data_IF_025232903082
#
_entry.id   IF_025232903082
#
_cell.length_a   1.000
_cell.length_b   1.000
_cell.length_c   1.000
_cell.angle_alpha   90.00
_cell.angle_beta   90.00
_cell.angle_gamma   90.00
#
_symmetry.space_group_name_H-M   'P 1'
#
loop_
_entity.id
_entity.type
_entity.pdbx_description
1 polymer ?
#
# COMPACT_ATOMS: atom_id res chain seq x y z
N UNK A 1 -3.05 -30.67 14.03
CA UNK A 1 -2.59 -29.70 12.76
C UNK A 1 -3.29 -28.19 13.07
N UNK A 2 -2.38 -27.20 12.94
CA UNK A 2 -3.16 -25.91 13.27
C UNK A 2 -3.71 -25.71 11.73
N UNK A 3 -5.09 -25.11 12.00
CA UNK A 3 -5.72 -25.25 10.52
C UNK A 3 -5.06 -23.75 9.72
N UNK A 4 -4.55 -23.98 8.60
CA UNK A 4 -4.01 -22.86 7.60
C UNK A 4 -5.40 -22.16 7.33
N UNK A 5 -5.07 -21.00 8.18
CA UNK A 5 -6.18 -19.92 8.05
C UNK A 5 -6.16 -19.19 6.46
N UNK A 6 -6.71 -20.42 5.36
CA UNK A 6 -6.62 -19.79 4.19
C UNK A 6 -7.24 -18.62 3.80
N UNK A 7 -6.53 -17.70 3.94
CA UNK A 7 -6.79 -15.83 3.18
C UNK A 7 -7.14 -15.94 1.71
N UNK A 8 -8.79 -16.61 1.74
CA UNK A 8 -9.69 -16.80 0.29
C UNK A 8 -10.76 -15.94 1.09
N UNK A 9 -11.18 -15.33 -0.55
CA UNK A 9 -12.37 -14.85 -0.38
C UNK A 9 -13.69 -15.79 -0.74
N UNK A 10 -14.41 -15.48 -0.33
CA UNK A 10 -15.91 -15.91 -0.68
C UNK A 10 -15.76 -15.29 -2.59
N UNK A 11 -16.76 -16.27 -3.06
CA UNK A 11 -17.17 -16.28 -4.77
C UNK A 11 -17.45 -14.65 -4.88
N UNK A 12 -18.72 -14.00 -4.11
CA UNK A 12 -19.24 -12.73 -4.20
C UNK A 12 -18.09 -11.73 -4.06
N UNK A 13 -17.24 -11.88 -2.98
CA UNK A 13 -16.70 -10.92 -2.64
C UNK A 13 -15.59 -10.73 -3.80
N UNK A 14 -15.06 -12.13 -4.29
CA UNK A 14 -14.09 -12.27 -5.24
C UNK A 14 -14.41 -11.52 -6.30
N UNK A 15 -15.98 -11.68 -6.75
CA UNK A 15 -16.59 -11.22 -7.80
C UNK A 15 -16.47 -10.20 -8.06
N UNK A 16 -17.22 -9.28 -7.03
CA UNK A 16 -17.26 -7.87 -6.48
C UNK A 16 -16.07 -7.03 -6.54
N UNK A 17 -14.86 -7.51 -6.15
CA UNK A 17 -13.33 -7.31 -5.99
C UNK A 17 -12.67 -6.84 -7.62
N UNK A 18 -12.89 -8.32 -8.70
CA UNK A 18 -12.38 -7.96 -9.62
C UNK A 18 -13.30 -7.34 -10.34
N UNK A 19 -14.76 -6.83 -10.19
CA UNK A 19 -15.26 -5.76 -11.29
C UNK A 19 -14.70 -4.59 -10.46
N UNK A 20 -14.61 -4.12 -9.40
CA UNK A 20 -14.10 -2.96 -9.16
C UNK A 20 -13.11 -2.43 -9.72
N UNK A 21 -11.64 -4.01 -9.44
CA UNK A 21 -10.27 -3.81 -10.04
C UNK A 21 -10.50 -3.17 -11.90
N UNK A 22 -11.56 -4.00 -12.23
CA UNK A 22 -11.46 -3.53 -13.76
C UNK A 22 -11.90 -2.81 -14.24
N UNK A 23 -12.85 -1.81 -13.51
CA UNK A 23 -13.49 -0.50 -13.12
C UNK A 23 -12.66 0.43 -13.51
N UNK A 24 -11.69 0.55 -12.00
CA UNK A 24 -10.65 1.47 -12.04
C UNK A 24 -9.64 1.03 -13.56
N UNK A 25 -9.22 -0.18 -12.96
CA UNK A 25 -8.12 -0.28 -14.91
C UNK A 25 -8.75 0.47 -15.51
N UNK A 26 -9.93 0.42 -16.09
CA UNK A 26 -10.91 0.67 -17.42
C UNK A 26 -10.72 2.44 -17.26
N UNK A 27 -10.72 2.88 -16.07
CA UNK A 27 -10.88 4.20 -15.77
C UNK A 27 -9.79 4.92 -16.23
N UNK A 28 -8.55 4.48 -15.69
CA UNK A 28 -6.89 4.81 -15.21
C UNK A 28 -6.14 4.43 -16.08
N UNK A 29 -6.53 4.33 -17.65
CA UNK A 29 -5.55 3.92 -18.34
C UNK A 29 -4.21 4.88 -19.03
N UNK A 30 -3.82 5.81 -18.25
CA UNK A 30 -2.65 6.46 -18.22
C UNK A 30 -2.03 5.61 -17.27
N UNK A 31 -1.98 5.12 -16.36
CA UNK A 31 -1.31 4.16 -15.10
C UNK A 31 -0.47 3.06 -15.79
N UNK A 32 -0.82 2.35 -16.93
CA UNK A 32 -0.37 1.30 -17.21
C UNK A 32 -0.11 0.93 -18.91
N UNK A 33 0.56 1.83 -18.99
CA UNK A 33 -0.10 1.87 -20.85
C UNK A 33 0.29 0.33 -21.69
N UNK A 34 -0.41 -0.04 -22.29
CA UNK A 34 0.04 -1.19 -23.32
C UNK A 34 -0.08 -2.83 -21.94
N UNK A 35 -0.60 -2.61 -21.34
CA UNK A 35 -1.38 -3.47 -19.98
C UNK A 35 -2.84 -4.47 -20.43
N UNK A 36 -3.27 -5.58 -20.73
CA UNK A 36 -4.55 -5.77 -20.82
C UNK A 36 -4.81 -6.58 -19.45
N UNK A 37 -5.81 -6.02 -19.20
CA UNK A 37 -6.63 -6.35 -18.13
C UNK A 37 -7.29 -8.33 -18.39
N UNK A 38 -7.58 -8.51 -19.07
CA UNK A 38 -7.80 -10.25 -19.14
C UNK A 38 -6.41 -10.89 -18.77
N UNK A 39 -5.05 -10.81 -18.99
CA UNK A 39 -4.24 -11.37 -18.30
C UNK A 39 -4.10 -10.92 -17.01
N UNK A 40 -4.00 -9.85 -16.55
CA UNK A 40 -4.23 -9.60 -14.95
C UNK A 40 -5.32 -10.35 -14.53
N UNK A 41 -6.74 -10.90 -14.83
CA UNK A 41 -7.38 -10.82 -13.89
C UNK A 41 -7.06 -12.66 -14.09
N UNK A 42 -6.67 -12.85 -15.21
CA UNK A 42 -6.10 -14.94 -15.30
C UNK A 42 -5.57 -15.38 -14.56
N UNK A 43 -4.42 -14.21 -13.94
CA UNK A 43 -3.33 -14.29 -12.92
C UNK A 43 -3.86 -14.12 -11.37
N UNK A 44 -5.09 -12.85 -11.18
CA UNK A 44 -5.64 -12.93 -10.02
C UNK A 44 -6.58 -14.39 -9.58
N UNK A 45 -6.95 -14.98 -10.72
CA UNK A 45 -7.94 -15.56 -10.45
C UNK A 45 -7.40 -17.12 -10.39
N UNK A 46 -6.12 -17.31 -10.17
CA UNK A 46 -4.89 -18.32 -10.04
C UNK A 46 -4.03 -17.54 -8.12
N UNK A 47 -5.01 -16.81 -8.05
CA UNK A 47 -3.56 -16.49 -6.89
C UNK A 47 -4.40 -15.93 -5.91
N UNK A 48 -4.91 -16.97 -4.85
CA UNK A 48 -6.25 -16.71 -4.00
C UNK A 48 -5.92 -15.49 -2.89
N UNK A 49 -4.15 -16.21 -2.19
CA UNK A 49 -3.64 -15.28 -1.57
C UNK A 49 -3.61 -13.16 -1.95
N UNK A 50 -3.37 -13.43 -2.94
CA UNK A 50 -3.09 -11.89 -3.94
C UNK A 50 -3.81 -11.03 -3.94
N UNK A 51 -5.40 -12.00 -4.38
CA UNK A 51 -6.75 -11.38 -4.15
C UNK A 51 -7.27 -10.98 -2.90
N UNK A 52 -6.45 -11.92 -1.99
CA UNK A 52 -6.77 -11.66 -0.72
C UNK A 52 -6.31 -10.47 0.19
N UNK A 53 -5.06 -9.74 -0.56
CA UNK A 53 -4.28 -8.79 0.20
C UNK A 53 -4.49 -7.70 -0.75
N UNK A 54 -5.33 -7.71 -2.41
CA UNK A 54 -5.91 -7.11 -2.99
C UNK A 54 -7.28 -6.05 -2.41
N UNK A 55 -8.34 -6.90 -1.83
CA UNK A 55 -9.32 -6.95 -0.74
C UNK A 55 -9.10 -6.10 0.33
N UNK A 56 -8.12 -6.45 1.13
CA UNK A 56 -7.43 -5.84 2.26
C UNK A 56 -6.99 -4.28 1.97
N UNK A 57 -6.82 -3.93 0.67
CA UNK A 57 -6.04 -2.99 0.12
C UNK A 57 -7.34 -2.27 -0.15
N UNK A 58 -8.50 -2.22 -0.91
CA UNK A 58 -9.71 -2.12 -0.89
C UNK A 58 -10.30 -1.57 0.05
N UNK A 59 -10.64 -2.30 0.91
CA UNK A 59 -11.74 -2.46 1.95
C UNK A 59 -11.28 -1.39 3.07
N UNK A 60 -9.42 -1.44 3.49
CA UNK A 60 -8.69 -0.40 3.62
C UNK A 60 -8.94 1.44 3.40
N UNK A 61 -9.26 1.28 2.06
CA UNK A 61 -9.43 2.68 1.87
C UNK A 61 -8.65 3.23 0.72
N UNK A 62 -7.52 1.95 -0.01
CA UNK A 62 -6.46 2.32 -0.85
C UNK A 62 -6.90 2.54 -2.44
N UNK A 63 -7.73 2.13 -2.76
CA UNK A 63 -8.08 1.92 -4.10
C UNK A 63 -6.93 1.43 -4.98
N UNK A 64 -6.66 0.21 -4.74
CA UNK A 64 -5.43 -0.70 -5.83
C UNK A 64 -5.78 -0.45 -7.15
N UNK A 65 -4.50 0.05 -7.75
CA UNK A 65 -4.97 -0.47 -9.11
C UNK A 65 -3.27 -0.64 -9.99
N UNK A 66 -3.28 -1.17 -11.11
CA UNK A 66 -2.33 -1.33 -11.78
C UNK A 66 -1.34 -0.40 -12.08
N UNK A 67 0.13 -0.51 -11.76
CA UNK A 67 0.87 0.46 -12.55
C UNK A 67 1.97 0.31 -13.08
N UNK A 68 2.47 -1.06 -13.20
CA UNK A 68 3.06 -1.67 -14.39
C UNK A 68 3.22 -3.20 -14.40
N UNK A 69 3.86 -2.97 -15.26
CA UNK A 69 4.45 -4.95 -15.30
C UNK A 69 5.96 -5.34 -15.25
N UNK A 70 6.27 -6.10 -14.90
CA UNK A 70 7.51 -6.34 -14.72
C UNK A 70 7.89 -7.08 -15.95
N UNK A 71 8.58 -7.07 -16.96
CA UNK A 71 8.72 -8.02 -17.92
C UNK A 71 9.69 -9.60 -17.64
N UNK A 72 10.54 -9.55 -16.63
CA UNK A 72 11.50 -10.16 -16.38
C UNK A 72 10.72 -11.10 -15.11
N UNK A 73 10.00 -10.92 -14.26
CA UNK A 73 9.54 -11.92 -13.37
C UNK A 73 7.76 -12.06 -13.74
N UNK A 74 7.45 -11.15 -15.13
CA UNK A 74 6.63 -11.51 -15.40
C UNK A 74 4.85 -10.86 -14.53
N UNK A 75 5.52 -10.61 -13.44
CA UNK A 75 4.90 -9.61 -12.37
C UNK A 75 3.61 -8.31 -12.66
N UNK A 76 2.57 -8.23 -12.19
CA UNK A 76 1.46 -6.93 -12.62
C UNK A 76 2.30 -6.06 -11.50
N UNK A 77 2.35 -4.96 -11.22
CA UNK A 77 2.29 -4.49 -9.50
C UNK A 77 1.43 -3.66 -9.72
N UNK A 78 0.76 -3.59 -8.31
CA UNK A 78 -0.29 -2.82 -7.80
C UNK A 78 -0.19 -1.87 -7.03
N UNK A 79 -0.26 -0.51 -6.94
CA UNK A 79 -0.16 0.53 -5.49
C UNK A 79 -1.84 1.09 -5.32
N UNK A 80 -1.32 1.31 -3.48
CA UNK A 80 -2.60 1.87 -3.58
C UNK A 80 -2.39 3.43 -4.35
N UNK A 81 -3.67 3.57 -4.73
CA UNK A 81 -4.12 4.52 -5.88
C UNK A 81 -4.82 5.64 -5.39
N UNK A 82 -5.44 5.72 -3.81
CA UNK A 82 -6.51 6.59 -3.61
C UNK A 82 -6.09 8.11 -3.72
N UNK A 83 -6.65 9.11 -3.51
CA UNK A 83 -6.10 10.53 -3.38
C UNK A 83 -5.39 10.95 -2.54
N UNK A 84 -5.61 10.56 -1.27
CA UNK A 84 -4.98 10.37 0.52
C UNK A 84 -4.60 9.17 0.93
N UNK A 85 -3.55 9.07 1.63
CA UNK A 85 -3.26 8.03 2.39
C UNK A 85 -4.38 7.48 2.72
N UNK A 86 -4.56 5.89 2.86
CA UNK A 86 -5.58 5.41 3.00
C UNK A 86 -6.33 5.01 4.77
N UNK A 87 -7.39 5.28 4.66
CA UNK A 87 -7.99 6.03 5.92
C UNK A 87 -7.90 5.17 7.03
N UNK A 88 -8.08 3.64 6.82
CA UNK A 88 -8.14 2.59 8.02
C UNK A 88 -6.63 2.72 8.22
N UNK A 89 -5.66 2.91 7.53
CA UNK A 89 -4.17 2.82 8.02
C UNK A 89 -3.28 4.15 8.45
N UNK A 90 -4.42 5.26 8.86
CA UNK A 90 -3.58 6.26 9.46
C UNK A 90 -3.51 6.11 11.26
N UNK A 91 -2.62 6.88 11.60
CA UNK A 91 -2.48 7.17 12.99
C UNK A 91 -1.90 5.75 13.27
N UNK A 92 -0.79 5.58 12.91
CA UNK A 92 0.25 4.33 12.88
C UNK A 92 1.65 4.83 13.23
N UNK A 93 2.26 3.60 14.23
CA UNK A 93 3.57 4.61 14.29
C UNK A 93 4.92 4.05 12.98
N UNK A 94 5.61 3.86 13.03
CA UNK A 94 6.80 2.78 11.73
C UNK A 94 6.49 1.65 11.54
N UNK A 95 6.97 0.98 12.92
CA UNK A 95 6.92 -0.49 13.20
C UNK A 95 7.23 -0.76 14.31
N UNK A 96 6.89 -2.17 14.58
CA UNK A 96 6.66 -3.01 15.83
C UNK A 96 7.30 -2.19 17.24
N UNK A 97 8.64 -2.65 17.00
CA UNK A 97 9.87 -1.63 17.69
C UNK A 97 9.17 -0.32 18.46
N UNK A 98 9.18 0.46 17.46
CA UNK A 98 8.57 1.89 18.05
C UNK A 98 7.72 1.75 18.73
N UNK A 99 6.27 1.38 18.37
CA UNK A 99 5.41 1.02 18.96
C UNK A 99 5.40 0.59 20.44
N UNK A 100 6.50 -0.51 20.70
CA UNK A 100 6.72 -1.29 21.70
C UNK A 100 7.55 -0.18 22.68
N UNK A 101 8.26 0.63 22.37
CA UNK A 101 9.02 1.52 23.00
C UNK A 101 8.24 2.49 23.32
N UNK A 102 6.91 2.98 23.06
CA UNK A 102 5.96 4.04 23.51
C UNK A 102 5.55 3.46 24.77
N UNK A 103 5.59 4.44 25.96
CA UNK A 103 5.34 4.32 27.46
C UNK A 103 4.00 4.72 27.39
N UNK A 104 3.19 5.51 26.78
CA UNK A 104 1.89 6.13 26.95
C UNK A 104 1.74 6.11 25.20
N UNK A 105 -0.06 6.32 25.22
CA UNK A 105 -0.91 6.83 24.08
C UNK A 105 -0.19 6.04 22.72
N UNK A 106 0.16 4.73 23.15
CA UNK A 106 0.37 3.70 22.01
C UNK A 106 -0.83 3.87 21.28
N UNK A 107 -0.53 3.74 19.76
CA UNK A 107 -1.63 3.19 18.58
C UNK A 107 -1.62 2.17 18.89
N UNK A 108 -3.07 1.66 17.79
CA UNK A 108 -3.41 0.60 17.74
C UNK A 108 -2.60 -0.61 17.32
N UNK A 109 -1.75 -0.17 16.25
CA UNK A 109 -0.48 -1.27 15.01
C UNK A 109 0.71 0.10 14.75
N UNK A 110 1.65 -0.87 14.27
CA UNK A 110 2.34 -0.39 13.04
C UNK A 110 1.95 -0.39 11.92
N UNK A 111 3.08 0.65 11.06
CA UNK A 111 2.35 0.49 9.49
C UNK A 111 2.85 -0.89 9.37
N UNK A 112 3.89 -0.98 9.02
CA UNK A 112 5.11 -2.70 9.18
C UNK A 112 4.23 -3.45 9.77
N UNK A 113 3.34 -3.98 10.46
CA UNK A 113 3.03 -4.90 10.65
C UNK A 113 1.49 -4.75 9.92
N UNK A 114 0.90 -3.56 9.84
CA UNK A 114 -0.38 -3.71 9.13
C UNK A 114 -0.46 -4.46 7.86
N UNK A 115 1.02 -3.68 7.33
CA UNK A 115 1.19 -4.05 5.80
C UNK A 115 1.21 -5.66 5.60
N UNK A 116 2.51 -6.46 6.54
CA UNK A 116 2.87 -7.48 6.79
C UNK A 116 1.54 -8.18 6.79
N UNK A 117 0.69 -7.84 7.64
CA UNK A 117 -0.71 -8.57 7.91
C UNK A 117 -1.61 -8.84 6.55
N UNK A 118 -1.79 -7.55 5.92
CA UNK A 118 -2.03 -7.45 4.89
C UNK A 118 -2.00 -8.49 3.38
N UNK A 119 -0.74 -8.78 3.62
CA UNK A 119 0.34 -9.50 2.51
C UNK A 119 0.80 -8.58 1.94
N UNK A 120 1.08 -7.43 1.73
CA UNK A 120 1.41 -5.99 1.05
C UNK A 120 2.99 -5.14 1.88
N UNK A 121 3.60 -4.91 0.45
CA UNK A 121 4.89 -3.87 0.88
C UNK A 121 4.65 -2.39 1.04
N UNK A 122 5.25 -1.56 1.84
CA UNK A 122 4.97 -0.31 1.87
C UNK A 122 6.58 0.05 1.15
N UNK A 123 5.40 1.04 0.34
CA UNK A 123 6.22 1.93 -0.75
C UNK A 123 8.24 2.19 -0.46
N UNK A 124 8.87 2.07 -1.31
CA UNK A 124 10.21 2.98 -0.85
C UNK A 124 9.97 4.12 -1.79
N UNK A 125 10.58 4.88 -1.35
CA UNK A 125 10.70 6.57 -1.70
C UNK A 125 10.71 6.68 -3.22
N UNK A 126 11.71 5.73 -4.10
CA UNK A 126 11.43 5.54 -5.08
C UNK A 126 9.77 4.97 -6.00
N UNK A 127 9.52 4.21 -5.40
CA UNK A 127 8.31 3.83 -5.87
C UNK A 127 7.02 4.73 -5.31
N UNK A 128 7.07 5.88 -4.14
CA UNK A 128 6.11 6.41 -4.24
C UNK A 128 6.45 7.70 -4.95
N UNK A 129 8.03 8.37 -5.40
CA UNK A 129 7.74 8.91 -6.67
C UNK A 129 7.45 8.70 -8.07
N UNK A 130 7.21 7.53 -8.07
CA UNK A 130 6.77 6.79 -9.69
C UNK A 130 5.48 7.20 -9.35
N UNK A 131 4.67 6.72 -8.57
CA UNK A 131 3.15 7.12 -8.25
C UNK A 131 3.06 8.67 -8.66
N UNK A 132 3.82 9.13 -7.71
CA UNK A 132 3.44 10.67 -8.24
C UNK A 132 3.76 10.98 -9.48
N UNK A 133 3.94 10.64 -10.09
CA UNK A 133 3.86 10.85 -11.37
C UNK A 133 2.81 10.26 -12.49
N UNK A 134 1.95 9.30 -11.79
CA UNK A 134 0.56 9.21 -12.63
C UNK A 134 -0.90 9.89 -11.67
N UNK A 135 -0.35 10.55 -10.77
CA UNK A 135 -0.98 11.49 -10.42
C UNK A 135 -0.76 12.52 -9.59
N UNK A 136 -1.49 13.28 -8.58
CA UNK A 136 -1.65 13.83 -7.70
C UNK A 136 -2.14 13.45 -6.08
N UNK A 137 -1.18 12.64 -5.41
CA UNK A 137 -1.55 12.05 -4.04
C UNK A 137 -1.12 13.06 -2.68
N UNK A 138 -1.89 12.16 -1.47
CA UNK A 138 -1.33 13.29 -0.65
C UNK A 138 -1.09 14.31 -0.05
N UNK A 139 -1.92 15.07 -1.27
CA UNK A 139 -2.30 16.78 -0.69
C UNK A 139 -2.52 17.00 0.57
N UNK A 140 -3.02 15.99 1.07
CA UNK A 140 -3.62 16.46 2.85
C UNK A 140 -3.14 15.38 3.90
N UNK A 141 -2.69 14.67 3.74
CA UNK A 141 -1.86 13.34 4.58
C UNK A 141 -0.68 13.41 3.91
N UNK A 142 -0.43 12.45 4.67
CA UNK A 142 1.20 11.98 4.39
C UNK A 142 1.75 10.34 4.49
N UNK A 143 2.36 9.63 3.84
CA UNK A 143 2.05 8.41 3.78
C UNK A 143 3.66 7.82 4.18
N UNK A 144 3.86 6.90 5.45
CA UNK A 144 5.56 6.33 6.25
C UNK A 144 5.77 5.44 4.34
N UNK A 145 6.91 5.59 4.51
CA UNK A 145 8.02 4.81 3.20
C UNK A 145 8.51 3.64 3.44
N UNK A 146 9.06 2.52 2.66
CA UNK A 146 10.24 1.96 3.18
C UNK A 146 11.37 2.66 3.86
N UNK A 147 11.87 2.97 5.25
CA UNK A 147 13.04 3.46 5.59
C UNK A 147 14.00 3.02 5.37
N UNK A 148 15.52 3.22 4.87
CA UNK A 148 16.55 2.38 4.85
C UNK A 148 17.12 1.92 6.27
N UNK A 149 18.09 1.00 6.84
CA UNK A 149 18.36 0.17 7.85
C UNK A 149 19.30 1.19 8.73
N UNK A 150 19.90 1.97 7.54
CA UNK A 150 21.14 2.83 8.45
C UNK A 150 20.11 4.21 8.91
N UNK A 151 19.17 4.82 9.08
CA UNK A 151 18.39 5.50 8.91
C UNK A 151 17.31 5.34 10.72
N UNK A 152 16.62 3.91 10.03
CA UNK A 152 16.11 3.08 11.16
C UNK A 152 16.41 2.92 12.20
N UNK A 153 18.38 2.38 12.17
CA UNK A 153 19.14 2.04 13.39
C UNK A 153 19.23 3.26 14.43
N UNK A 154 19.23 4.39 13.65
CA UNK A 154 18.97 5.33 14.48
C UNK A 154 17.79 6.28 14.91
N UNK A 155 17.00 5.79 15.30
CA UNK A 155 15.35 5.65 15.48
C UNK A 155 14.98 6.31 14.50
N UNK A 156 15.26 6.74 13.43
CA UNK A 156 14.60 7.46 12.63
C UNK A 156 14.06 7.08 11.57
N UNK A 157 12.20 7.28 11.12
CA UNK A 157 11.58 6.76 9.72
C UNK A 157 11.21 8.15 8.74
N UNK A 158 10.84 7.65 7.61
CA UNK A 158 10.72 8.31 6.70
C UNK A 158 9.35 8.16 6.14
N UNK A 159 8.53 9.11 5.40
CA UNK A 159 7.56 9.53 5.34
C UNK A 159 7.02 10.22 3.88
N UNK A 160 6.53 10.47 3.29
CA UNK A 160 6.88 11.38 1.96
C UNK A 160 4.31 12.23 2.04
N UNK A 161 4.88 13.30 1.28
CA UNK A 161 3.85 13.45 0.78
C UNK A 161 3.51 14.56 -0.44
N UNK A 162 2.97 15.34 -0.52
CA UNK A 162 2.92 15.99 -1.92
C UNK A 162 2.46 17.35 -1.43
N UNK A 163 3.20 18.65 -1.32
CA UNK A 163 2.75 20.23 -0.92
C UNK A 163 3.11 20.98 -2.12
N UNK A 164 2.79 22.23 -2.18
CA UNK A 164 3.00 23.22 -3.33
C UNK A 164 3.17 22.46 -4.77
N UNK A 165 2.48 21.78 -5.21
CA UNK A 165 2.67 20.34 -6.37
C UNK A 165 3.83 19.99 -6.78
N UNK A 166 5.32 19.54 -5.39
CA UNK A 166 6.42 19.46 -4.91
C UNK A 166 5.81 18.11 -4.20
N UNK A 167 6.73 17.24 -4.76
CA UNK A 167 7.00 15.71 -3.91
C UNK A 167 7.93 16.16 -2.63
N UNK A 168 7.95 15.67 -1.39
CA UNK A 168 8.60 16.16 -0.39
C UNK A 168 8.98 14.88 0.33
N UNK A 169 10.33 14.07 0.77
CA UNK A 169 10.54 13.22 1.72
C UNK A 169 10.82 14.06 3.01
N UNK A 170 10.36 13.48 4.39
CA UNK A 170 10.64 14.02 5.57
C UNK A 170 10.86 12.88 6.53
N UNK A 171 11.46 13.17 8.00
CA UNK A 171 12.00 12.20 9.05
C UNK A 171 11.12 12.98 10.11
N UNK A 172 10.62 11.53 10.83
CA UNK A 172 10.18 11.48 11.89
C UNK A 172 10.73 10.73 13.35
N UNK A 173 10.82 10.61 14.73
CA UNK A 173 11.35 9.42 15.29
C UNK A 173 10.34 8.68 14.81
N UNK A 174 10.55 6.92 14.81
CA UNK A 174 9.92 6.00 14.65
C UNK A 174 8.57 5.62 15.35
N UNK A 175 8.55 6.31 16.17
CA UNK A 175 7.46 6.27 17.27
C UNK A 175 6.03 7.36 17.57
N UNK A 176 6.58 8.05 16.34
CA UNK A 176 6.01 9.29 16.38
C UNK A 176 4.86 8.72 15.22
N UNK A 177 3.22 9.51 15.60
CA UNK A 177 2.54 9.41 14.85
C UNK A 177 1.47 10.19 14.34
N UNK A 178 0.73 10.07 13.32
CA UNK A 178 -0.21 11.47 13.17
C UNK A 178 -1.82 10.99 12.45
N UNK A 179 -2.85 11.85 13.04
CA UNK A 179 -3.78 11.28 12.31
C UNK A 179 -3.95 11.27 10.48
N UNK A 180 -2.96 12.32 10.39
CA UNK A 180 -3.33 12.54 8.93
C UNK A 180 -2.52 11.43 8.15
N UNK A 181 -1.20 10.64 9.07
CA UNK A 181 -0.09 9.99 8.46
C UNK A 181 -0.57 8.21 8.43
N UNK A 182 -0.62 8.05 7.24
CA UNK A 182 -0.90 6.29 7.04
C UNK A 182 0.32 5.96 6.14
N UNK A 183 -0.31 5.07 5.45
CA UNK A 183 0.85 3.87 4.51
C UNK A 183 0.42 4.08 3.61
N UNK A 184 1.14 3.59 1.62
CA UNK A 184 0.44 3.11 0.67
C UNK A 184 1.31 1.62 0.46
N UNK A 185 0.72 0.67 0.15
CA UNK A 185 0.95 -0.41 -0.17
C UNK A 185 1.06 -0.69 -1.39
N UNK A 186 1.85 -1.91 -1.85
CA UNK A 186 2.45 -2.03 -2.98
C UNK A 186 2.63 -3.75 -3.06
N UNK A 187 1.95 -4.12 -4.31
CA UNK A 187 1.69 -5.62 -4.40
C UNK A 187 1.89 -6.33 -5.38
N UNK A 188 2.93 -7.67 -5.73
CA UNK A 188 3.13 -8.16 -6.96
C UNK A 188 1.90 -9.46 -7.50
N UNK A 189 1.76 -9.39 -8.04
CA UNK A 189 1.19 -10.64 -8.98
C UNK A 189 1.52 -11.44 -9.94
#
# INVERSE_FOLDING_TARGET
MPKRNTKELSSDLRDELLGALRARFAKNMNRHKGVEWDKIEAKLKASADKLWSLNEMETTGGEPDVVGHDKKTNEYIFYDCSAESPKERRSLCYDRAALDSRKEHKPKDSAIDVAAAMGVEILTEEQYRELQKLGKFDLKTSSWIATPSDIRKLGGALFCDRRYDTVFTYHNGAESYYAARGFRGMLKV
#
